data_IF_874073739245
#
_entry.id   IF_874073739245
#
_cell.length_a   1.000
_cell.length_b   1.000
_cell.length_c   1.000
_cell.angle_alpha   90.00
_cell.angle_beta   90.00
_cell.angle_gamma   90.00
#
_symmetry.space_group_name_H-M   'P 1'
#
loop_
_entity.id
_entity.type
_entity.pdbx_description
1 polymer ?
#
# COMPACT_ATOMS: atom_id res chain seq x y z
N UNK A 1 4.35 11.80 7.94
CA UNK A 1 4.61 10.13 7.97
C UNK A 1 3.55 9.28 8.14
N UNK A 2 3.80 8.16 7.76
CA UNK A 2 2.80 7.15 7.69
C UNK A 2 3.54 6.59 9.17
N UNK A 3 2.45 6.37 10.50
CA UNK A 3 2.48 5.68 11.50
C UNK A 3 2.48 4.56 11.66
N UNK A 4 1.13 4.25 11.25
CA UNK A 4 0.99 2.69 11.19
C UNK A 4 0.11 2.12 9.74
N UNK A 5 -0.04 0.88 9.44
CA UNK A 5 -0.67 0.51 8.31
C UNK A 5 -1.21 -0.86 9.02
N UNK A 6 -2.69 -0.98 8.86
CA UNK A 6 -3.22 -2.20 9.19
C UNK A 6 -4.38 -2.52 8.22
N UNK A 7 -3.79 -4.07 7.87
CA UNK A 7 -4.31 -4.31 6.75
C UNK A 7 -4.80 -6.22 7.11
N UNK A 8 -6.37 -6.15 6.42
CA UNK A 8 -7.47 -7.14 7.10
C UNK A 8 -7.77 -7.44 6.06
N UNK A 9 -8.29 -8.61 5.71
CA UNK A 9 -9.03 -9.21 4.59
C UNK A 9 -8.74 -8.81 3.18
N UNK A 10 -7.84 -8.57 3.06
CA UNK A 10 -7.12 -8.33 1.61
C UNK A 10 -6.62 -9.19 0.61
N UNK A 11 -6.78 -9.58 -0.30
CA UNK A 11 -6.09 -10.39 -1.16
C UNK A 11 -5.70 -11.69 -0.50
N UNK A 12 -4.61 -12.40 0.17
CA UNK A 12 -4.32 -12.94 1.05
C UNK A 12 -3.77 -12.89 2.10
N UNK A 13 -4.17 -11.91 2.72
CA UNK A 13 -4.23 -12.15 4.61
C UNK A 13 -5.85 -12.64 4.48
N UNK A 14 -5.72 -13.21 5.03
CA UNK A 14 -6.51 -14.09 6.18
C UNK A 14 -7.50 -13.31 7.05
N UNK A 15 -8.50 -13.63 7.88
CA UNK A 15 -9.30 -12.86 8.93
C UNK A 15 -8.16 -12.13 10.12
N UNK A 16 -7.02 -12.33 10.08
CA UNK A 16 -5.99 -12.26 11.02
C UNK A 16 -5.63 -10.84 10.09
N UNK A 17 -5.64 -9.21 11.28
CA UNK A 17 -5.00 -8.28 11.43
C UNK A 17 -3.84 -8.42 11.11
N UNK A 18 -3.01 -7.84 9.90
CA UNK A 18 -1.69 -7.32 10.10
C UNK A 18 -1.14 -6.33 10.12
N UNK A 19 -0.50 -5.63 11.25
CA UNK A 19 0.03 -4.27 11.47
C UNK A 19 1.47 -3.83 11.47
N UNK A 20 1.89 -3.05 10.71
CA UNK A 20 2.98 -2.23 10.66
C UNK A 20 3.30 -0.91 11.43
N UNK A 21 3.25 -1.31 12.52
CA UNK A 21 3.93 -0.05 13.74
C UNK A 21 5.11 0.32 13.57
N UNK A 22 5.74 1.31 13.77
CA UNK A 22 7.28 1.75 13.86
C UNK A 22 7.78 2.31 12.97
N UNK A 23 7.22 2.60 11.82
CA UNK A 23 7.83 2.66 10.91
C UNK A 23 9.02 3.78 10.42
N UNK A 24 9.91 3.08 10.22
CA UNK A 24 11.23 4.26 9.56
C UNK A 24 10.75 5.02 8.81
N UNK A 25 12.13 6.07 8.48
CA UNK A 25 12.23 6.81 7.17
C UNK A 25 12.32 5.80 6.03
N UNK A 26 13.38 4.41 6.26
CA UNK A 26 13.05 3.67 5.39
C UNK A 26 12.54 2.24 6.01
N UNK A 27 12.18 1.57 5.39
CA UNK A 27 11.15 0.31 6.19
C UNK A 27 11.91 -0.59 4.89
N UNK A 28 11.94 -1.82 5.26
CA UNK A 28 12.46 -3.04 4.08
C UNK A 28 11.43 -4.12 4.60
N UNK A 29 10.91 -4.28 3.56
CA UNK A 29 9.29 -5.57 3.87
C UNK A 29 9.91 -6.53 2.39
N UNK A 30 10.10 -7.67 2.92
CA UNK A 30 10.11 -8.81 2.37
C UNK A 30 9.58 -10.24 2.54
N UNK A 31 9.51 -11.15 2.27
CA UNK A 31 9.13 -12.31 2.41
C UNK A 31 8.61 -13.31 1.11
N UNK A 32 8.30 -14.45 1.02
CA UNK A 32 8.19 -15.56 0.12
C UNK A 32 6.67 -15.31 -0.90
N UNK A 33 5.81 -14.95 -0.22
CA UNK A 33 4.36 -14.29 -0.44
C UNK A 33 4.30 -13.05 -1.26
N UNK A 34 4.60 -13.54 -2.59
CA UNK A 34 4.13 -12.37 -3.62
C UNK A 34 3.53 -11.18 -3.45
N UNK A 35 2.03 -11.85 -3.57
CA UNK A 35 0.77 -11.35 -3.21
C UNK A 35 0.51 -10.17 -1.89
N UNK A 36 0.95 -10.74 -1.25
CA UNK A 36 0.70 -10.00 0.27
C UNK A 36 1.71 -8.54 0.28
N UNK A 37 3.10 -8.80 -0.49
CA UNK A 37 3.58 -6.90 -0.95
C UNK A 37 2.72 -6.65 -1.74
N UNK A 38 2.59 -6.65 -3.17
CA UNK A 38 1.92 -5.93 -3.66
C UNK A 38 0.89 -5.34 -3.28
N UNK A 39 -0.46 -6.29 -2.65
CA UNK A 39 -1.48 -5.60 -1.66
C UNK A 39 -1.45 -4.48 -0.93
N UNK A 40 0.17 -4.79 0.00
CA UNK A 40 0.39 -3.43 0.83
C UNK A 40 0.95 -2.26 0.09
N UNK A 41 1.82 -2.52 -1.09
CA UNK A 41 1.73 -1.41 -1.66
C UNK A 41 0.72 -0.59 -2.52
N UNK A 42 -0.64 -1.74 -2.72
CA UNK A 42 -1.47 -0.84 -3.86
C UNK A 42 -2.78 -0.40 -2.61
N UNK A 43 -3.05 -0.82 -1.42
CA UNK A 43 -3.23 -0.10 0.02
C UNK A 43 -2.52 1.01 -0.31
N UNK A 44 -1.57 1.21 0.23
CA UNK A 44 -0.76 2.57 0.18
C UNK A 44 -0.87 3.48 -0.81
N UNK A 45 -1.09 3.33 -2.00
CA UNK A 45 -0.72 4.29 -3.08
C UNK A 45 -2.81 4.67 -2.94
N UNK A 46 -3.54 3.92 -2.80
CA UNK A 46 -4.76 3.73 -2.49
C UNK A 46 -5.75 3.28 -2.19
N UNK A 47 -6.20 3.96 -0.68
CA UNK A 47 -7.36 3.20 0.00
C UNK A 47 -8.58 3.30 -0.11
N UNK A 48 -9.07 4.14 -1.49
CA UNK A 48 -10.02 4.26 -1.57
C UNK A 48 -11.20 2.90 -2.58
N UNK A 49 -10.61 2.04 -2.67
CA UNK A 49 -10.95 0.68 -3.05
C UNK A 49 -11.97 -0.48 -2.28
N UNK A 50 -12.59 -0.57 -2.17
CA UNK A 50 -13.63 -1.34 -1.38
C UNK A 50 -12.70 -2.67 -1.16
N UNK A 51 -11.90 -2.83 -2.19
CA UNK A 51 -11.01 -3.96 -1.34
C UNK A 51 -10.44 -4.01 0.05
N UNK A 52 -10.00 -2.61 0.45
CA UNK A 52 -9.37 -2.12 1.56
C UNK A 52 -10.31 -1.60 2.42
N UNK A 53 -11.67 -2.08 2.40
CA UNK A 53 -12.45 -1.39 3.70
C UNK A 53 -12.41 -1.77 4.99
N UNK A 54 -11.69 -3.10 5.02
CA UNK A 54 -11.39 -3.54 6.26
C UNK A 54 -9.79 -3.48 7.14
N UNK A 55 -9.11 -2.66 6.18
CA UNK A 55 -7.55 -1.97 5.97
C UNK A 55 -8.02 -0.72 6.45
N UNK A 56 -6.62 -0.01 7.19
CA UNK A 56 -6.59 1.68 7.80
C UNK A 56 -5.20 1.71 7.80
N UNK A 57 -4.91 3.07 7.69
CA UNK A 57 -3.47 3.79 7.32
C UNK A 57 -3.84 5.07 8.52
N UNK A 58 -2.63 5.52 9.57
CA UNK A 58 -2.68 6.16 10.45
C UNK A 58 -1.66 7.39 10.34
N UNK A 59 -1.70 8.30 10.24
CA UNK A 59 -0.88 9.08 10.04
C UNK A 59 -0.18 10.55 10.78
N UNK A 60 1.43 10.47 11.09
CA UNK A 60 1.58 11.41 12.02
C UNK A 60 0.67 12.64 11.98
N UNK A 61 0.43 13.16 13.18
CA UNK A 61 -0.09 14.43 13.41
C UNK A 61 -1.84 14.27 11.84
N UNK A 62 -1.94 13.32 10.93
CA UNK A 62 -3.34 13.37 10.78
C UNK A 62 -2.88 13.91 9.54
N UNK A 63 -1.83 14.46 9.22
CA UNK A 63 -1.25 14.72 7.96
C UNK A 63 -1.10 14.20 6.89
N UNK A 64 -1.38 13.65 5.68
CA UNK A 64 -1.58 12.99 5.08
C UNK A 64 -0.33 13.41 4.07
N UNK A 65 0.79 12.63 3.73
CA UNK A 65 1.72 12.90 2.67
C UNK A 65 1.07 12.66 1.11
N UNK A 66 1.91 13.00 -0.18
CA UNK A 66 1.91 12.96 -1.01
C UNK A 66 2.84 11.08 -1.07
N UNK A 67 1.99 10.32 -1.43
CA UNK A 67 2.39 8.88 -1.37
C UNK A 67 3.39 7.99 -2.98
N UNK A 68 4.55 8.11 -3.64
CA UNK A 68 5.00 7.61 -4.72
C UNK A 68 4.69 5.93 -4.09
N UNK A 69 4.21 4.89 -5.01
CA UNK A 69 4.56 3.67 -4.56
C UNK A 69 5.02 3.20 -6.06
N UNK A 70 6.30 2.44 -6.17
CA UNK A 70 6.40 2.15 -7.53
C UNK A 70 6.49 0.59 -7.07
N UNK A 71 5.36 -0.03 -8.43
CA UNK A 71 5.08 -1.03 -8.73
C UNK A 71 4.37 -1.71 -10.43
N UNK A 72 3.99 -2.73 -10.47
CA UNK A 72 3.41 -2.99 -11.70
C UNK A 72 2.73 -2.38 -12.38
N UNK A 73 1.95 -1.73 -11.13
CA UNK A 73 0.71 -0.61 -12.09
C UNK A 73 0.92 0.59 -11.73
N UNK A 74 2.09 0.75 -11.22
CA UNK A 74 2.60 2.19 -11.32
C UNK A 74 3.54 2.06 -13.10
N UNK A 75 4.09 1.36 -13.13
CA UNK A 75 4.41 1.18 -14.72
C UNK A 75 3.52 1.03 -15.71
N UNK A 76 2.42 0.06 -15.39
CA UNK A 76 1.21 -0.04 -16.77
C UNK A 76 0.74 1.21 -16.37
N UNK A 77 0.54 2.32 -15.66
CA UNK A 77 -0.40 3.44 -16.08
C UNK A 77 0.53 4.80 -16.36
N UNK A 78 1.58 4.76 -15.96
CA UNK A 78 2.25 5.56 -16.87
C UNK A 78 2.82 4.93 -18.18
N UNK A 79 2.82 4.17 -18.53
CA UNK A 79 3.33 3.22 -20.06
C UNK A 79 2.31 3.51 -20.93
N UNK A 80 0.76 3.90 -20.88
CA UNK A 80 0.41 4.43 -21.78
C UNK A 80 0.02 5.71 -22.04
N UNK A 81 0.71 6.50 -21.18
CA UNK A 81 0.98 8.27 -21.68
C UNK A 81 1.85 8.27 -23.19
N UNK A 82 2.44 7.54 -23.63
CA UNK A 82 3.35 7.44 -25.07
C UNK A 82 2.48 7.81 -26.31
N UNK A 83 1.02 7.12 -26.47
CA UNK A 83 0.54 7.36 -28.13
C UNK A 83 -0.29 8.83 -27.54
N UNK A 84 0.13 10.19 -27.77
CA UNK A 84 -0.86 11.10 -28.50
C UNK A 84 0.26 12.13 -29.04
N UNK A 85 0.86 12.02 -30.13
CA UNK A 85 1.88 13.17 -30.54
C UNK A 85 1.13 12.85 -32.22
#
# INVERSE_FOLDING_TARGET
MIKSVDIKSAATFDNKVVQLIDLKKINFIYGAHGSAKATISNFIYDNSDTKFDDCSMAWYNELPLNVLVYNTRFQMLNSIVTFLT
#
